data_IF_428429994298
#
_entry.id   IF_428429994298
#
_cell.length_a   1.000
_cell.length_b   1.000
_cell.length_c   1.000
_cell.angle_alpha   90.00
_cell.angle_beta   90.00
_cell.angle_gamma   90.00
#
_symmetry.space_group_name_H-M   'P 1'
#
loop_
_entity.id
_entity.type
_entity.pdbx_description
1 polymer ?
#
# COMPACT_ATOMS: atom_id res chain seq x y z
N UNK A 1 49.45 -5.51 57.98
CA UNK A 1 48.67 -4.52 57.71
C UNK A 1 47.41 -4.29 57.41
N UNK A 2 46.62 -3.69 58.46
CA UNK A 2 44.93 -3.90 58.76
C UNK A 2 45.21 -2.83 57.31
N UNK A 3 44.00 -3.02 56.23
CA UNK A 3 44.13 -2.50 54.51
C UNK A 3 42.97 -0.93 54.30
N UNK A 4 41.88 -1.93 55.35
CA UNK A 4 40.27 -0.76 56.16
C UNK A 4 39.80 -1.56 56.97
N UNK A 5 39.45 -0.78 57.59
CA UNK A 5 38.14 -0.99 58.45
C UNK A 5 36.76 -0.10 57.96
N UNK A 6 35.82 -1.63 57.30
CA UNK A 6 34.39 -0.57 56.91
C UNK A 6 33.73 -1.54 57.70
N UNK A 7 32.47 -0.90 57.92
CA UNK A 7 31.12 -1.34 58.32
C UNK A 7 30.39 -2.35 58.17
N UNK A 8 30.18 -3.38 58.68
CA UNK A 8 29.15 -4.45 58.22
C UNK A 8 27.54 -3.76 57.72
N UNK A 9 27.19 -4.09 56.58
CA UNK A 9 25.88 -2.66 56.84
C UNK A 9 24.81 -3.58 56.62
N UNK A 10 25.01 -4.41 56.58
CA UNK A 10 23.61 -5.46 56.88
C UNK A 10 23.49 -6.21 58.18
N UNK A 11 24.13 -5.93 59.16
CA UNK A 11 24.46 -6.41 60.64
C UNK A 11 24.15 -5.26 61.34
N UNK A 12 24.25 -4.16 61.51
CA UNK A 12 24.47 -2.70 62.32
C UNK A 12 23.52 -2.21 62.47
N UNK A 13 22.42 -2.52 61.84
CA UNK A 13 21.08 -1.68 62.20
C UNK A 13 20.74 -2.90 62.77
N UNK A 14 20.26 -4.40 62.75
CA UNK A 14 20.11 -5.59 63.68
C UNK A 14 20.85 -5.25 64.59
N UNK A 15 22.27 -5.11 65.11
CA UNK A 15 23.30 -5.60 65.81
C UNK A 15 22.49 -4.02 66.81
N UNK A 16 22.54 -2.47 66.49
CA UNK A 16 21.93 -1.35 67.43
C UNK A 16 20.42 -1.54 67.45
N UNK A 17 19.62 -2.53 67.07
CA UNK A 17 18.01 -2.71 67.42
C UNK A 17 18.20 -3.56 68.73
N UNK A 18 18.52 -5.00 67.96
CA UNK A 18 18.08 -5.74 69.39
C UNK A 18 19.34 -6.25 70.19
N UNK A 19 21.17 -5.93 69.94
CA UNK A 19 22.01 -5.72 70.91
C UNK A 19 22.25 -4.69 71.87
N UNK A 20 21.94 -3.72 71.42
CA UNK A 20 21.70 -2.13 72.22
C UNK A 20 20.94 -1.93 72.67
N UNK A 21 19.46 -2.89 71.70
CA UNK A 21 18.38 -2.37 72.61
C UNK A 21 17.72 -1.03 72.05
N UNK A 22 18.36 -0.75 71.39
CA UNK A 22 17.86 1.26 71.03
C UNK A 22 17.36 1.07 69.49
N UNK A 23 16.33 0.94 69.34
CA UNK A 23 15.31 0.95 67.93
C UNK A 23 15.36 1.97 67.32
N UNK A 24 15.23 3.30 68.37
CA UNK A 24 15.36 4.48 68.03
C UNK A 24 16.47 4.75 66.82
N UNK A 25 17.64 4.33 67.40
CA UNK A 25 18.94 4.32 67.27
C UNK A 25 19.09 3.80 65.79
N UNK A 26 18.50 2.34 65.91
CA UNK A 26 18.65 1.25 64.18
C UNK A 26 17.95 2.11 63.18
N UNK A 27 16.31 2.49 63.68
CA UNK A 27 15.57 3.51 62.79
C UNK A 27 16.67 4.82 61.94
N UNK A 28 16.97 5.41 62.81
CA UNK A 28 17.75 6.26 62.52
C UNK A 28 18.87 6.08 61.68
N UNK A 29 19.65 5.17 62.02
CA UNK A 29 20.94 4.52 61.18
C UNK A 29 20.37 4.19 59.84
N UNK A 30 19.39 3.42 59.79
CA UNK A 30 18.50 2.77 58.94
C UNK A 30 18.20 3.96 57.31
N UNK A 31 17.42 4.30 58.32
CA UNK A 31 17.26 5.82 56.58
C UNK A 31 18.69 6.55 56.59
N UNK A 32 19.82 7.15 57.44
CA UNK A 32 20.40 7.93 56.83
C UNK A 32 21.35 7.31 55.97
N UNK A 33 21.52 6.21 56.37
CA UNK A 33 22.90 5.10 55.40
C UNK A 33 22.06 4.10 54.50
N UNK A 34 20.61 4.52 54.06
CA UNK A 34 19.78 3.43 53.58
C UNK A 34 19.85 2.20 53.63
N UNK A 35 19.75 1.48 54.99
CA UNK A 35 20.68 0.39 55.27
C UNK A 35 19.48 -1.05 55.84
N UNK A 36 19.63 -2.18 55.26
CA UNK A 36 18.83 -3.39 55.49
C UNK A 36 18.50 -3.41 57.30
N UNK A 37 17.78 -4.18 57.17
CA UNK A 37 17.39 -5.00 58.76
C UNK A 37 16.52 -4.17 60.02
N UNK A 38 16.29 -3.07 59.61
CA UNK A 38 15.08 -2.44 60.32
C UNK A 38 13.60 -2.43 59.33
N UNK A 39 13.35 -3.35 58.47
CA UNK A 39 11.95 -3.68 57.77
C UNK A 39 10.92 -3.54 58.90
N UNK A 40 11.02 -4.53 60.16
CA UNK A 40 10.24 -5.30 60.33
C UNK A 40 9.64 -3.65 61.49
N UNK A 41 10.40 -2.94 61.86
CA UNK A 41 10.40 -1.26 62.59
C UNK A 41 9.21 -1.22 61.57
N UNK A 42 10.13 -0.45 60.51
CA UNK A 42 9.13 0.53 59.97
C UNK A 42 7.85 0.43 59.27
N UNK A 43 7.37 -1.58 59.08
CA UNK A 43 5.94 -2.03 58.67
C UNK A 43 4.99 -1.65 60.11
N UNK A 44 5.83 -2.32 61.34
CA UNK A 44 4.98 -1.68 62.64
C UNK A 44 4.94 -0.69 62.84
N UNK A 45 5.50 0.60 63.18
CA UNK A 45 5.43 1.83 62.85
C UNK A 45 4.84 2.25 62.20
N UNK A 46 4.55 1.88 60.94
CA UNK A 46 3.50 2.13 59.67
C UNK A 46 2.01 1.85 59.85
N UNK A 47 1.98 0.68 60.23
CA UNK A 47 0.82 -0.09 61.00
C UNK A 47 -0.08 1.09 61.95
N UNK A 48 0.65 1.09 62.96
CA UNK A 48 0.65 1.82 64.27
C UNK A 48 0.05 2.81 63.83
N UNK A 49 0.69 3.90 62.94
CA UNK A 49 0.09 5.27 62.69
C UNK A 49 -1.40 5.11 61.69
N UNK A 50 -1.07 3.98 60.72
CA UNK A 50 -2.18 3.75 59.75
C UNK A 50 -3.75 3.64 60.79
N UNK A 51 -3.04 2.86 62.28
CA UNK A 51 -4.55 2.41 62.52
C UNK A 51 -5.22 3.47 63.98
N UNK A 52 -4.05 4.63 64.00
CA UNK A 52 -4.49 5.49 64.77
C UNK A 52 -5.26 6.95 63.55
N UNK A 53 -5.32 7.09 62.49
CA UNK A 53 -5.77 7.48 60.96
C UNK A 53 -4.77 8.15 60.89
N UNK A 54 -3.61 8.51 61.93
CA UNK A 54 -2.51 9.45 61.29
C UNK A 54 -1.73 9.16 59.40
N UNK A 55 -2.81 9.67 58.64
CA UNK A 55 -2.89 9.06 57.44
C UNK A 55 -1.02 9.49 56.63
N UNK A 56 -1.12 10.67 56.76
CA UNK A 56 0.00 11.58 57.19
C UNK A 56 1.34 11.09 57.36
N UNK A 57 1.59 10.60 58.48
CA UNK A 57 2.41 10.74 59.10
C UNK A 57 3.29 9.17 58.91
N UNK A 58 2.24 8.28 58.92
CA UNK A 58 1.96 6.89 57.83
C UNK A 58 2.68 6.85 56.85
N UNK A 59 2.35 8.06 55.81
CA UNK A 59 3.21 7.90 54.32
C UNK A 59 4.45 8.23 54.67
N UNK A 60 4.73 9.64 55.35
CA UNK A 60 6.53 10.02 55.39
C UNK A 60 6.87 8.71 55.98
N UNK A 61 6.32 7.65 56.61
CA UNK A 61 7.00 6.85 57.27
C UNK A 61 6.98 5.51 55.80
N UNK A 62 6.00 5.51 55.11
CA UNK A 62 6.54 4.87 54.17
C UNK A 62 7.86 5.18 52.86
N UNK A 63 7.48 6.89 53.12
CA UNK A 63 8.22 7.56 52.09
C UNK A 63 10.21 7.29 52.23
N UNK A 64 9.88 7.58 53.55
CA UNK A 64 11.65 7.52 54.05
C UNK A 64 11.79 6.27 54.27
N UNK A 65 11.30 5.10 53.95
CA UNK A 65 11.93 3.37 54.85
C UNK A 65 12.52 3.13 53.58
N UNK A 66 13.94 2.47 54.17
CA UNK A 66 15.06 2.37 52.92
C UNK A 66 14.93 1.22 52.17
N UNK A 67 15.84 1.54 50.99
CA UNK A 67 15.10 0.39 49.85
C UNK A 67 13.95 0.93 49.59
N UNK A 68 12.92 1.28 50.13
CA UNK A 68 11.42 1.65 49.86
C UNK A 68 10.45 0.34 49.64
N UNK A 69 11.00 -0.16 51.23
CA UNK A 69 10.41 -1.77 51.81
C UNK A 69 9.05 -1.18 51.86
N UNK A 70 8.35 -0.26 52.26
CA UNK A 70 6.83 0.02 52.15
C UNK A 70 6.40 1.13 51.46
N UNK A 71 6.94 0.72 50.14
CA UNK A 71 6.79 1.46 48.36
C UNK A 71 5.81 0.41 48.02
N UNK A 72 5.27 -0.65 48.35
CA UNK A 72 4.37 -1.44 47.67
C UNK A 72 3.32 -1.27 47.16
N UNK A 73 2.28 -2.27 45.97
CA UNK A 73 1.21 -2.30 45.73
C UNK A 73 0.30 -2.76 47.12
N UNK A 74 0.55 -3.33 48.20
CA UNK A 74 0.13 -3.32 49.33
C UNK A 74 -0.95 -2.37 50.45
N UNK A 75 0.61 -1.60 50.82
CA UNK A 75 0.60 -0.40 50.95
C UNK A 75 -0.30 0.81 50.62
N UNK A 76 -0.12 0.82 48.50
CA UNK A 76 -1.27 1.75 48.09
C UNK A 76 -2.71 0.96 48.41
N UNK A 77 -3.04 -0.50 48.34
CA UNK A 77 -3.95 -0.70 48.79
C UNK A 77 -4.76 -0.41 49.76
N UNK A 78 -4.29 -0.49 50.61
CA UNK A 78 -4.21 0.05 51.92
C UNK A 78 -4.54 1.37 52.43
N UNK A 79 -4.44 2.23 51.62
CA UNK A 79 -4.41 4.12 51.68
C UNK A 79 -5.81 3.99 50.81
N UNK A 80 -5.78 3.39 49.78
CA UNK A 80 -6.74 2.75 48.91
C UNK A 80 -8.45 2.35 49.36
N UNK A 81 -8.22 1.36 50.47
CA UNK A 81 -9.43 1.45 50.84
C UNK A 81 -9.90 1.86 52.20
N UNK A 82 -9.21 3.31 52.22
CA UNK A 82 -9.64 4.26 53.21
C UNK A 82 -10.90 5.28 52.45
N UNK A 83 -11.84 5.51 52.85
CA UNK A 83 -12.86 6.46 52.40
C UNK A 83 -12.24 7.80 52.81
N UNK A 84 -12.33 8.66 51.52
CA UNK A 84 -12.44 10.01 51.85
C UNK A 84 -13.66 10.94 52.39
N UNK A 85 -12.67 11.26 53.71
CA UNK A 85 -13.93 12.66 54.68
C UNK A 85 -14.43 13.50 53.87
N UNK A 86 -15.43 13.94 53.73
CA UNK A 86 -15.99 15.29 53.47
C UNK A 86 -15.05 16.44 53.35
N UNK A 87 -14.45 17.28 52.71
CA UNK A 87 -13.79 18.16 53.15
C UNK A 87 -12.06 18.07 53.11
N UNK A 88 -12.22 16.77 53.15
CA UNK A 88 -10.55 16.68 53.24
C UNK A 88 -9.77 15.76 52.14
N UNK A 89 -8.45 16.16 51.68
CA UNK A 89 -7.98 15.32 50.48
C UNK A 89 -7.99 14.11 50.91
N UNK A 90 -7.79 12.90 50.03
CA UNK A 90 -8.23 11.60 50.44
C UNK A 90 -6.51 11.50 50.79
N UNK A 91 -6.78 9.89 52.04
CA UNK A 91 -5.57 10.13 52.26
C UNK A 91 -4.76 9.09 50.93
N UNK A 92 -5.17 8.60 50.44
CA UNK A 92 -3.80 8.74 48.48
C UNK A 92 -3.71 9.41 48.27
N UNK A 93 -4.02 10.42 47.81
CA UNK A 93 -3.85 11.39 47.06
C UNK A 93 -3.09 12.21 48.41
N UNK A 94 -2.68 12.32 49.65
CA UNK A 94 -1.90 12.52 50.59
C UNK A 94 -0.49 11.45 50.36
N UNK A 95 -0.95 10.46 50.24
CA UNK A 95 0.54 9.37 49.89
C UNK A 95 1.13 10.17 48.86
N UNK A 96 0.52 10.04 47.85
CA UNK A 96 1.17 10.22 46.85
C UNK A 96 1.74 11.94 46.57
N UNK A 97 1.10 12.80 47.17
CA UNK A 97 1.66 14.02 47.30
C UNK A 97 3.19 14.20 48.25
N UNK A 98 3.42 13.56 49.36
CA UNK A 98 4.24 13.18 49.99
C UNK A 98 5.69 12.50 48.98
N UNK A 99 5.01 11.42 48.47
CA UNK A 99 6.14 10.88 48.02
C UNK A 99 6.76 11.77 46.67
N UNK A 100 5.99 12.71 45.96
CA UNK A 100 6.20 13.80 45.05
C UNK A 100 7.01 14.64 45.55
N UNK A 101 6.57 15.15 46.52
CA UNK A 101 8.02 15.89 47.11
C UNK A 101 9.39 15.28 47.62
N UNK A 102 9.30 14.17 48.01
CA UNK A 102 10.16 13.36 48.52
C UNK A 102 11.60 12.67 46.77
N UNK A 103 10.53 12.52 46.11
CA UNK A 103 11.13 12.17 45.10
C UNK A 103 10.81 11.15 43.42
N UNK A 104 10.92 10.75 43.27
CA UNK A 104 10.45 10.15 41.56
C UNK A 104 9.74 8.72 42.06
N UNK A 105 8.12 8.65 41.75
CA UNK A 105 7.27 7.36 42.21
C UNK A 105 7.96 6.29 41.54
N UNK A 106 7.02 4.84 41.99
CA UNK A 106 7.65 3.21 41.55
C UNK A 106 6.66 3.30 40.07
N UNK A 107 7.16 1.87 39.41
CA UNK A 107 6.36 1.34 38.44
C UNK A 107 4.64 1.92 38.84
N UNK A 108 4.41 1.14 40.47
CA UNK A 108 3.01 0.81 40.71
C UNK A 108 2.36 2.69 41.14
N UNK A 109 3.15 3.24 41.86
CA UNK A 109 2.56 4.10 42.42
C UNK A 109 2.17 5.18 41.06
N UNK A 110 3.15 4.99 39.87
CA UNK A 110 2.79 6.03 39.03
C UNK A 110 1.69 5.77 38.28
N UNK A 111 1.45 4.29 37.76
CA UNK A 111 -0.19 3.68 37.47
C UNK A 111 -1.12 4.29 38.17
N UNK A 112 -0.85 4.23 39.79
CA UNK A 112 -2.00 4.42 40.33
C UNK A 112 -2.48 5.72 40.73
N UNK A 113 -1.12 6.59 40.26
CA UNK A 113 -1.51 7.89 40.76
C UNK A 113 -2.26 8.54 39.18
N UNK A 114 -1.50 7.70 38.56
CA UNK A 114 -1.84 8.31 37.06
C UNK A 114 -3.55 8.09 36.71
N UNK A 115 -4.14 6.81 37.48
CA UNK A 115 -5.28 6.30 36.60
C UNK A 115 -6.81 7.63 36.96
N UNK A 116 -6.65 8.15 38.40
CA UNK A 116 -7.69 8.80 38.49
C UNK A 116 -7.92 10.36 37.93
N UNK A 117 -6.09 10.42 38.01
CA UNK A 117 -5.87 11.82 37.07
C UNK A 117 -6.33 12.26 35.74
N UNK A 118 -6.13 10.97 34.82
CA UNK A 118 -6.75 10.99 33.50
C UNK A 118 -7.82 11.03 33.74
N UNK A 119 -9.01 10.03 34.44
CA UNK A 119 -10.39 9.84 34.20
C UNK A 119 -10.73 11.12 35.05
N UNK A 120 -10.39 12.10 35.74
CA UNK A 120 -10.23 13.67 35.52
C UNK A 120 -10.41 14.71 34.31
N UNK A 121 -9.52 14.06 33.63
CA UNK A 121 -9.34 14.97 32.46
C UNK A 121 -7.96 15.86 32.85
N UNK A 122 -7.07 15.83 34.02
CA UNK A 122 -6.09 16.65 34.20
C UNK A 122 -4.55 15.85 33.60
N UNK A 123 -4.70 16.30 32.54
CA UNK A 123 -3.37 15.23 31.36
C UNK A 123 -2.15 16.54 31.99
N UNK A 124 -2.59 17.93 32.17
CA UNK A 124 -1.53 19.54 32.63
C UNK A 124 -0.53 18.75 33.51
N UNK A 125 -1.20 17.92 34.93
CA UNK A 125 -0.81 17.33 35.27
C UNK A 125 0.16 16.37 35.29
N UNK A 126 0.21 15.32 34.78
CA UNK A 126 0.85 14.31 34.00
C UNK A 126 2.50 14.67 33.14
N UNK A 127 1.93 16.00 32.39
CA UNK A 127 3.06 16.22 31.72
C UNK A 127 3.90 17.04 32.37
N UNK A 128 3.15 17.78 33.62
CA UNK A 128 4.53 18.54 34.34
C UNK A 128 5.26 17.16 35.00
N UNK A 129 4.50 16.56 35.55
CA UNK A 129 5.53 15.36 36.52
C UNK A 129 6.40 14.36 35.39
N UNK A 130 5.85 14.41 34.13
CA UNK A 130 6.57 13.88 33.40
C UNK A 130 7.91 14.81 33.20
N UNK A 131 7.64 16.29 33.07
CA UNK A 131 9.19 17.01 32.90
C UNK A 131 9.78 17.35 33.88
N UNK A 132 9.14 17.30 35.15
CA UNK A 132 10.45 16.62 36.25
C UNK A 132 10.68 15.37 36.44
N UNK A 133 10.68 14.76 35.50
CA UNK A 133 11.06 13.02 36.09
C UNK A 133 10.48 12.53 37.13
N UNK A 134 9.20 13.07 37.54
CA UNK A 134 8.78 12.63 38.87
C UNK A 134 8.05 10.87 39.11
N UNK A 135 7.82 10.76 37.27
CA UNK A 135 7.13 8.89 37.54
C UNK A 135 8.39 8.20 36.69
N UNK A 136 8.25 7.39 36.82
CA UNK A 136 9.40 6.04 36.45
C UNK A 136 7.69 5.67 35.54
N UNK A 137 8.83 5.77 34.37
CA UNK A 137 7.84 5.58 33.16
C UNK A 137 7.76 3.82 32.60
N UNK A 138 6.86 3.32 32.23
CA UNK A 138 6.54 1.52 32.18
C UNK A 138 5.48 1.65 30.69
N UNK A 139 5.79 0.34 30.25
CA UNK A 139 4.80 0.11 29.43
C UNK A 139 3.14 -0.15 29.63
N UNK A 140 3.10 -0.39 30.92
CA UNK A 140 1.64 -0.24 31.26
C UNK A 140 1.23 1.53 31.64
N UNK A 141 1.70 1.98 31.81
CA UNK A 141 2.00 3.67 32.09
C UNK A 141 1.46 3.97 30.80
N UNK A 142 2.48 4.14 29.28
CA UNK A 142 2.01 4.58 28.47
C UNK A 142 0.45 4.08 27.60
N UNK A 143 0.72 2.65 28.11
CA UNK A 143 -0.89 2.04 27.68
C UNK A 143 -1.91 2.87 28.31
N UNK A 144 -2.01 2.86 29.79
CA UNK A 144 -2.73 4.04 29.96
C UNK A 144 -2.82 5.33 29.69
N UNK A 145 -2.22 6.05 29.57
CA UNK A 145 -1.85 7.92 28.88
C UNK A 145 -2.13 7.37 27.86
N UNK A 146 -2.04 6.29 26.27
CA UNK A 146 -2.53 6.62 25.36
C UNK A 146 -4.01 6.59 25.09
N UNK A 147 -4.75 6.40 26.04
CA UNK A 147 -6.21 6.43 26.22
C UNK A 147 -6.77 7.66 25.91
N UNK A 148 -6.16 8.49 26.28
CA UNK A 148 -6.49 9.97 26.63
C UNK A 148 -5.06 10.79 25.62
N UNK A 149 -4.59 10.50 25.58
CA UNK A 149 -3.32 11.11 24.45
C UNK A 149 -2.12 10.44 23.92
N UNK A 150 -2.34 9.79 23.04
CA UNK A 150 -1.30 9.34 22.52
C UNK A 150 0.05 10.36 22.36
N UNK A 151 0.18 11.33 22.26
CA UNK A 151 1.27 12.32 21.95
C UNK A 151 2.01 12.33 22.73
N UNK A 152 1.35 11.67 24.41
CA UNK A 152 1.94 12.43 25.42
C UNK A 152 2.41 10.63 25.84
N UNK A 153 1.41 9.56 25.36
CA UNK A 153 1.87 8.24 25.31
C UNK A 153 3.32 7.71 24.73
N UNK A 154 3.69 8.44 23.54
CA UNK A 154 4.72 8.19 22.90
C UNK A 154 5.90 8.69 23.99
N UNK A 155 6.00 10.21 24.42
CA UNK A 155 7.01 10.68 25.52
C UNK A 155 7.46 9.33 26.43
N UNK A 156 5.96 8.66 27.41
CA UNK A 156 6.11 8.18 28.33
C UNK A 156 6.82 6.58 27.63
N UNK A 157 6.74 6.11 26.50
CA UNK A 157 7.18 4.90 26.12
C UNK A 157 8.75 5.03 25.01
N UNK A 158 8.74 6.23 25.03
CA UNK A 158 10.43 6.68 24.69
C UNK A 158 11.18 6.57 26.16
N UNK A 159 10.72 6.86 27.23
CA UNK A 159 11.99 6.92 28.12
C UNK A 159 11.88 5.36 29.00
N UNK A 160 10.58 4.74 28.80
CA UNK A 160 10.69 3.55 29.41
C UNK A 160 11.48 2.70 28.45
N UNK A 161 12.06 3.28 27.41
CA UNK A 161 12.83 2.33 26.19
C UNK A 161 11.90 0.96 25.87
N UNK A 162 10.98 1.33 25.25
CA UNK A 162 9.92 0.46 24.35
C UNK A 162 9.58 0.31 23.32
N UNK A 163 10.53 -0.51 22.36
CA UNK A 163 10.48 0.29 20.72
C UNK A 163 9.53 0.09 19.80
N UNK A 164 9.04 -0.75 20.36
CA UNK A 164 7.67 -1.82 19.35
C UNK A 164 6.47 -0.83 19.91
N UNK A 165 5.83 -0.27 21.45
CA UNK A 165 5.27 0.83 21.26
C UNK A 165 5.09 2.18 20.98
N UNK A 166 6.77 2.25 20.91
CA UNK A 166 6.85 3.81 20.03
C UNK A 166 6.63 3.74 18.62
N UNK A 167 7.24 2.69 18.63
CA UNK A 167 6.86 2.63 16.62
C UNK A 167 5.21 2.50 16.52
N UNK A 168 4.67 1.60 16.91
CA UNK A 168 3.32 1.77 16.95
C UNK A 168 2.69 2.98 17.24
N UNK A 169 2.67 4.01 18.21
CA UNK A 169 2.41 5.43 18.34
C UNK A 169 3.02 6.35 17.13
N UNK A 170 4.47 6.52 16.67
CA UNK A 170 4.60 6.69 15.54
C UNK A 170 4.14 6.94 14.40
N UNK A 171 3.47 5.16 14.41
CA UNK A 171 2.21 4.91 12.96
C UNK A 171 1.23 5.44 13.22
N UNK A 172 0.59 5.48 14.20
CA UNK A 172 -0.88 5.90 14.33
C UNK A 172 -0.97 7.34 14.74
N UNK A 173 0.15 8.16 14.81
CA UNK A 173 0.01 9.24 15.05
C UNK A 173 0.82 9.90 13.42
N UNK A 174 1.20 9.33 12.40
CA UNK A 174 1.37 9.31 10.82
C UNK A 174 3.11 10.15 11.11
N UNK A 175 3.55 9.97 11.44
CA UNK A 175 4.96 10.61 12.21
C UNK A 175 5.74 9.36 11.11
N UNK A 176 5.67 9.05 10.19
CA UNK A 176 6.09 7.80 9.24
C UNK A 176 7.92 8.11 8.89
N UNK A 177 8.70 9.06 9.16
CA UNK A 177 9.73 9.53 9.05
C UNK A 177 10.23 9.47 10.27
N UNK A 178 10.18 9.69 11.84
CA UNK A 178 10.75 9.40 12.58
C UNK A 178 10.78 7.64 13.11
N UNK A 179 9.84 7.00 12.78
CA UNK A 179 9.61 5.53 12.94
C UNK A 179 11.62 4.61 12.33
N UNK A 180 11.48 5.05 10.93
CA UNK A 180 12.86 4.65 10.48
C UNK A 180 14.34 5.21 11.10
N UNK A 181 13.68 6.38 11.93
CA UNK A 181 15.02 7.24 12.42
C UNK A 181 15.52 6.83 13.92
N UNK A 182 14.18 6.41 14.23
CA UNK A 182 14.34 5.54 15.38
C UNK A 182 14.89 4.13 15.08
N UNK A 183 13.87 3.19 14.61
CA UNK A 183 14.53 2.02 14.45
C UNK A 183 15.65 2.22 14.48
N UNK A 184 16.88 3.02 13.96
CA UNK A 184 18.21 2.68 13.10
C UNK A 184 19.17 2.85 14.52
N UNK A 185 18.40 4.50 15.11
CA UNK A 185 18.74 4.76 16.25
C UNK A 185 19.02 3.61 17.44
N UNK A 186 18.16 2.61 17.54
CA UNK A 186 18.00 2.08 18.78
C UNK A 186 18.40 0.80 18.00
N UNK A 187 18.74 0.44 17.08
CA UNK A 187 19.09 -1.07 16.46
C UNK A 187 17.92 -1.93 16.68
N UNK A 188 17.08 -1.68 16.23
CA UNK A 188 15.38 -2.56 16.40
C UNK A 188 15.27 -2.02 15.41
N UNK A 189 14.83 -3.72 14.61
CA UNK A 189 14.15 -3.71 13.15
C UNK A 189 12.68 -4.44 13.23
N UNK A 190 11.78 -3.05 12.90
CA UNK A 190 10.14 -3.61 13.11
C UNK A 190 10.05 -4.82 12.13
N UNK A 191 8.95 -5.47 12.55
CA UNK A 191 8.17 -6.30 11.64
C UNK A 191 7.21 -4.89 10.76
N UNK A 192 7.83 -4.28 9.23
CA UNK A 192 6.88 -3.63 8.53
C UNK A 192 5.71 -3.91 8.02
N UNK A 193 5.91 -5.20 7.46
CA UNK A 193 4.61 -5.56 7.22
C UNK A 193 3.43 -5.93 7.97
N UNK A 194 4.02 -6.28 8.74
CA UNK A 194 2.61 -6.25 9.99
C UNK A 194 1.96 -5.09 10.71
N UNK A 195 3.06 -4.01 10.95
CA UNK A 195 3.26 -2.59 11.34
C UNK A 195 2.16 -2.17 10.23
N UNK A 196 2.16 -2.00 8.53
CA UNK A 196 1.72 -1.42 7.37
C UNK A 196 0.40 -2.30 7.14
N UNK A 197 0.03 -3.28 7.81
CA UNK A 197 -1.47 -3.70 8.27
C UNK A 197 -1.90 -3.17 8.56
N UNK A 198 -1.49 -2.92 10.07
CA UNK A 198 -2.28 -2.45 11.05
C UNK A 198 -2.71 -0.44 10.81
N UNK A 199 -1.58 0.36 9.70
CA UNK A 199 -1.66 1.29 9.41
C UNK A 199 -2.63 1.46 8.72
N UNK A 200 -2.91 0.77 7.65
CA UNK A 200 -3.78 0.16 6.44
C UNK A 200 -5.38 0.41 7.03
N UNK A 201 -5.86 -0.40 8.05
CA UNK A 201 -6.77 -0.81 8.73
C UNK A 201 -7.83 0.66 9.24
N UNK A 202 -6.90 1.26 9.77
CA UNK A 202 -6.65 2.68 10.15
C UNK A 202 -7.13 3.73 9.08
N UNK A 203 -6.33 4.06 8.28
CA UNK A 203 -6.06 4.86 7.32
C UNK A 203 -5.50 4.42 6.14
N UNK A 204 -6.05 4.13 5.04
CA UNK A 204 -5.54 3.78 3.49
C UNK A 204 -4.74 4.66 3.56
N UNK A 205 -4.74 5.73 3.39
CA UNK A 205 -3.87 6.72 2.54
C UNK A 205 -2.83 7.16 3.54
N UNK A 206 -2.67 7.08 4.66
CA UNK A 206 -1.70 7.24 5.59
C UNK A 206 -0.66 5.58 5.45
N UNK A 207 -1.31 4.70 5.21
CA UNK A 207 -0.65 3.62 4.47
C UNK A 207 0.03 3.29 3.47
N UNK A 208 -0.57 4.36 2.15
CA UNK A 208 -0.15 4.51 0.93
C UNK A 208 1.32 5.60 1.33
N UNK A 209 1.08 6.40 1.91
CA UNK A 209 2.64 7.49 2.24
C UNK A 209 3.16 6.20 3.60
N UNK A 210 3.33 5.49 3.64
CA UNK A 210 4.14 4.61 4.82
C UNK A 210 4.61 3.96 3.30
N UNK A 211 4.01 2.81 2.78
CA UNK A 211 4.33 2.18 1.58
C UNK A 211 5.34 2.86 1.13
N UNK A 212 5.27 3.63 0.47
CA UNK A 212 6.23 4.99 -0.52
C UNK A 212 7.10 4.97 0.35
N UNK A 213 7.33 5.15 1.89
CA UNK A 213 8.45 5.67 2.53
C UNK A 213 9.29 4.42 2.31
N UNK A 214 8.88 2.67 2.51
CA UNK A 214 9.64 1.97 3.19
C UNK A 214 9.95 1.29 1.92
N UNK A 215 10.16 2.19 0.82
CA UNK A 215 10.62 1.56 -0.62
C UNK A 215 11.83 3.30 -1.39
N UNK A 216 11.42 3.84 -0.81
CA UNK A 216 12.04 5.18 -1.07
C UNK A 216 13.62 4.85 -0.96
N UNK A 217 14.70 4.00 -0.07
CA UNK A 217 15.94 4.49 -0.25
C UNK A 217 16.27 2.99 -1.00
N UNK A 218 17.65 3.04 -1.48
CA UNK A 218 18.42 2.20 -2.29
C UNK A 218 18.16 0.66 -1.72
N UNK A 219 18.30 0.81 -0.99
CA UNK A 219 17.60 -0.61 -0.28
C UNK A 219 16.63 -0.76 0.30
N UNK A 220 15.44 -1.09 0.28
CA UNK A 220 13.64 -1.33 0.35
C UNK A 220 13.82 -1.69 1.75
N UNK A 221 13.22 -0.89 2.24
CA UNK A 221 13.34 -1.75 4.02
C UNK A 221 11.95 -3.04 4.37
N UNK A 222 11.42 -3.02 3.37
CA UNK A 222 9.93 -3.86 2.82
C UNK A 222 9.89 -4.60 1.42
N UNK A 223 9.63 -5.83 1.36
CA UNK A 223 9.78 -6.73 -0.18
C UNK A 223 8.02 -5.78 -0.99
N UNK A 224 8.28 -5.23 -2.29
CA UNK A 224 7.05 -4.99 -2.97
C UNK A 224 6.15 -5.93 -3.32
N UNK A 225 6.60 -6.88 -3.39
CA UNK A 225 5.35 -8.20 -3.51
C UNK A 225 4.40 -8.19 -1.95
N UNK A 226 5.27 -8.49 -1.38
CA UNK A 226 4.35 -8.19 0.04
C UNK A 226 3.39 -6.89 0.80
N UNK A 227 4.37 -6.02 0.13
CA UNK A 227 3.30 -4.50 -0.21
C UNK A 227 2.30 -4.63 -0.54
N UNK A 228 2.54 -4.92 -1.78
CA UNK A 228 1.22 -5.45 -2.91
C UNK A 228 0.51 -6.31 -2.67
N UNK A 229 0.80 -7.46 -1.64
CA UNK A 229 -0.26 -8.31 -0.69
C UNK A 229 -1.26 -7.83 0.06
N UNK A 230 -0.83 -6.70 0.95
CA UNK A 230 -1.30 -6.43 1.85
C UNK A 230 -2.27 -4.91 1.70
N UNK A 231 -2.16 -4.30 0.43
CA UNK A 231 -2.98 -3.54 -0.36
C UNK A 231 -4.21 -4.22 -1.15
N UNK A 232 -4.20 -5.85 -1.51
CA UNK A 232 -4.53 -6.15 -2.17
C UNK A 232 -5.82 -7.45 -1.23
N UNK A 233 -5.51 -7.64 -0.21
CA UNK A 233 -5.73 -8.45 0.85
C UNK A 233 -7.13 -7.24 1.52
N UNK A 234 -6.62 -6.25 1.31
CA UNK A 234 -7.93 -5.23 1.84
C UNK A 234 -8.14 -4.27 1.13
N UNK A 235 -8.70 -4.92 -0.06
CA UNK A 235 -9.03 -3.87 -1.87
C UNK A 235 -8.78 -2.93 -2.11
N UNK A 236 -7.74 -2.55 -1.40
CA UNK A 236 -6.99 -0.85 -1.91
C UNK A 236 -6.28 -1.14 -3.33
N UNK A 237 -7.45 -0.52 -4.00
CA UNK A 237 -7.11 -1.26 -5.63
C UNK A 237 -6.39 0.20 -6.20
N UNK A 238 -7.00 1.02 -5.78
CA UNK A 238 -6.71 2.52 -5.95
C UNK A 238 -4.93 2.71 -5.37
N UNK A 239 -5.21 2.50 -4.20
CA UNK A 239 -3.96 3.24 -3.52
C UNK A 239 -2.65 2.34 -4.29
N UNK A 240 -3.21 0.78 -4.34
CA UNK A 240 -2.33 -0.42 -4.60
C UNK A 240 -1.78 0.03 -6.20
N UNK A 241 -2.42 0.64 -7.09
CA UNK A 241 -2.18 1.19 -8.63
C UNK A 241 -1.54 2.37 -8.40
N UNK A 242 -1.73 3.46 -7.33
CA UNK A 242 -0.96 4.59 -7.19
C UNK A 242 0.36 4.11 -6.64
N UNK A 243 0.80 3.42 -5.78
CA UNK A 243 1.86 3.08 -4.95
C UNK A 243 2.92 2.15 -6.25
N UNK A 244 2.46 1.49 -7.00
CA UNK A 244 2.86 0.72 -7.79
C UNK A 244 3.28 1.62 -9.05
N UNK A 245 2.56 2.65 -9.52
CA UNK A 245 2.78 3.51 -10.50
C UNK A 245 4.11 4.28 -10.35
N UNK A 246 4.57 4.87 -8.51
CA UNK A 246 5.70 5.48 -8.16
C UNK A 246 6.91 4.53 -7.83
N UNK A 247 6.58 3.13 -7.64
CA UNK A 247 7.26 2.25 -7.26
C UNK A 247 8.12 1.54 -8.68
N UNK A 248 7.75 1.86 -9.94
CA UNK A 248 8.07 0.83 -11.34
C UNK A 248 8.19 2.10 -11.98
N UNK A 249 7.90 3.65 -11.81
CA UNK A 249 8.42 4.65 -12.89
C UNK A 249 9.80 4.49 -13.60
N UNK A 250 10.58 3.51 -13.50
CA UNK A 250 11.92 3.56 -13.97
C UNK A 250 11.50 2.57 -15.12
N UNK A 251 10.50 1.69 -14.63
CA UNK A 251 10.44 0.62 -16.26
C UNK A 251 11.56 -0.30 -16.15
N UNK A 252 11.92 -0.75 -15.04
CA UNK A 252 13.17 -2.00 -15.16
C UNK A 252 12.39 -3.20 -15.04
N UNK A 253 13.22 -4.03 -16.45
CA UNK A 253 13.00 -5.71 -16.57
C UNK A 253 12.75 -6.24 -15.47
N UNK A 254 13.91 -6.03 -14.55
CA UNK A 254 13.44 -7.14 -12.86
C UNK A 254 12.70 -6.81 -12.50
N UNK A 255 11.43 -5.77 -12.60
CA UNK A 255 10.18 -5.40 -12.14
C UNK A 255 8.94 -6.10 -13.43
N UNK A 256 9.25 -6.76 -14.05
CA UNK A 256 8.76 -7.36 -14.85
C UNK A 256 7.06 -7.90 -14.50
N UNK A 257 7.05 -8.79 -13.43
CA UNK A 257 6.75 -9.29 -13.17
C UNK A 257 5.45 -8.24 -12.40
N UNK A 258 5.73 -7.24 -11.50
CA UNK A 258 5.23 -6.31 -11.02
C UNK A 258 4.41 -5.35 -11.69
N UNK A 259 5.03 -5.03 -13.31
CA UNK A 259 3.92 -4.71 -14.51
C UNK A 259 3.33 -5.08 -14.81
N UNK A 260 3.28 -6.86 -14.93
CA UNK A 260 2.03 -7.55 -14.73
C UNK A 260 1.16 -7.54 -14.03
N UNK A 261 1.43 -7.41 -12.62
CA UNK A 261 0.78 -7.70 -11.83
C UNK A 261 -0.38 -6.05 -11.81
N UNK A 262 0.06 -5.37 -11.76
CA UNK A 262 -0.45 -3.72 -11.63
C UNK A 262 -1.45 -4.16 -12.81
N UNK A 263 -0.92 -4.20 -14.62
CA UNK A 263 -2.19 -4.16 -15.62
C UNK A 263 -3.04 -5.60 -14.95
N UNK A 264 -2.74 -6.35 -14.32
CA UNK A 264 -3.88 -7.78 -14.27
C UNK A 264 -4.74 -7.38 -12.99
N UNK A 265 -4.29 -6.41 -12.20
CA UNK A 265 -5.49 -6.43 -10.87
C UNK A 265 -6.28 -4.77 -11.43
N UNK A 266 -5.85 -4.25 -11.94
CA UNK A 266 -6.40 -2.93 -13.07
C UNK A 266 -7.79 -3.44 -14.14
N UNK A 267 -7.36 -4.65 -15.00
CA UNK A 267 -7.87 -5.84 -15.96
C UNK A 267 -9.25 -5.78 -15.37
N UNK A 268 -8.95 -6.33 -14.20
CA UNK A 268 -10.17 -7.26 -13.65
C UNK A 268 -11.17 -6.38 -12.72
N UNK A 269 -10.32 -5.32 -12.17
CA UNK A 269 -11.28 -4.54 -11.23
C UNK A 269 -11.56 -2.81 -11.62
N UNK A 270 -10.56 -2.12 -12.70
CA UNK A 270 -10.72 -0.78 -12.82
C UNK A 270 -10.35 -0.79 -14.41
N UNK A 271 -10.80 -1.15 -15.61
CA UNK A 271 -10.34 -1.57 -16.85
C UNK A 271 -9.94 -0.31 -17.23
N UNK A 272 -10.71 0.46 -17.46
CA UNK A 272 -10.35 2.09 -17.34
C UNK A 272 -9.17 2.88 -17.15
N UNK A 273 -8.46 2.46 -16.10
CA UNK A 273 -7.46 2.55 -15.62
C UNK A 273 -6.23 1.93 -16.31
N UNK A 274 -6.67 0.73 -16.56
CA UNK A 274 -5.56 -0.22 -17.05
C UNK A 274 -5.17 0.18 -19.04
N UNK A 275 -6.27 0.62 -18.99
CA UNK A 275 -6.63 1.13 -20.38
C UNK A 275 -5.87 2.57 -20.76
N UNK A 276 -5.90 3.59 -19.82
CA UNK A 276 -5.04 4.85 -19.64
C UNK A 276 -3.64 4.03 -19.72
N UNK A 277 -3.30 3.48 -18.95
CA UNK A 277 -1.50 2.67 -18.58
C UNK A 277 -1.90 2.64 -19.54
N UNK A 278 -1.68 1.59 -20.10
CA UNK A 278 -1.43 0.95 -21.50
C UNK A 278 -1.47 1.89 -22.60
N UNK A 279 -2.31 2.90 -22.71
CA UNK A 279 -2.40 3.55 -24.04
C UNK A 279 -1.36 5.16 -23.92
N UNK A 280 -0.53 5.20 -22.52
CA UNK A 280 0.23 6.45 -22.12
C UNK A 280 1.47 5.07 -22.57
N UNK A 281 1.60 3.60 -22.74
CA UNK A 281 2.94 3.28 -22.85
C UNK A 281 3.45 3.28 -22.03
N UNK A 282 3.27 3.15 -20.33
CA UNK A 282 4.30 3.55 -19.18
C UNK A 282 5.25 2.29 -18.73
N UNK A 283 4.74 1.39 -19.45
CA UNK A 283 5.59 0.33 -18.86
C UNK A 283 6.18 -0.66 -20.54
N UNK A 284 6.72 -1.84 -20.23
CA UNK A 284 7.12 -2.69 -21.35
C UNK A 284 7.59 -3.82 -20.74
N UNK A 285 7.91 -4.67 -20.11
CA UNK A 285 8.51 -5.43 -19.30
C UNK A 285 7.52 -6.43 -18.79
N UNK A 286 6.54 -6.25 -18.81
CA UNK A 286 5.18 -7.37 -18.57
C UNK A 286 4.68 -8.51 -19.36
N UNK A 287 4.25 -9.59 -18.91
CA UNK A 287 3.67 -10.24 -19.57
C UNK A 287 2.41 -9.94 -20.80
N UNK A 288 2.98 -9.76 -21.96
CA UNK A 288 1.98 -9.26 -23.08
C UNK A 288 0.86 -10.15 -23.73
N UNK A 289 1.49 -11.52 -23.32
CA UNK A 289 0.39 -12.54 -23.84
C UNK A 289 -0.93 -12.79 -22.76
N UNK A 290 -0.53 -12.69 -21.47
CA UNK A 290 -1.23 -12.54 -20.20
C UNK A 290 -2.10 -11.41 -20.26
N UNK A 291 -1.91 -10.18 -20.32
CA UNK A 291 -2.25 -8.70 -20.92
C UNK A 291 -3.25 -8.78 -21.73
N UNK A 292 -3.18 -9.37 -22.89
CA UNK A 292 -3.92 -9.59 -24.42
C UNK A 292 -5.08 -10.14 -23.39
N UNK A 293 -4.92 -11.47 -22.89
CA UNK A 293 -6.33 -12.09 -22.57
C UNK A 293 -7.30 -11.35 -21.49
N UNK A 294 -6.59 -10.99 -20.80
CA UNK A 294 -7.26 -10.20 -20.17
C UNK A 294 -7.86 -8.53 -20.57
N UNK A 295 -7.16 -8.10 -21.15
CA UNK A 295 -7.92 -6.77 -22.06
C UNK A 295 -8.97 -7.41 -23.00
N UNK A 296 -8.78 -8.59 -23.65
CA UNK A 296 -10.39 -9.03 -24.73
C UNK A 296 -10.96 -9.35 -23.13
N UNK A 297 -11.48 -9.98 -22.14
CA UNK A 297 -12.12 -10.02 -21.11
C UNK A 297 -12.79 -8.73 -20.54
N UNK A 298 -11.89 -7.87 -20.09
CA UNK A 298 -12.44 -6.49 -19.97
C UNK A 298 -13.03 -5.62 -21.40
N UNK A 299 -13.41 -6.19 -21.97
CA UNK A 299 -13.95 -5.66 -23.42
C UNK A 299 -13.10 -4.55 -24.07
N UNK A 300 -11.82 -4.47 -23.84
CA UNK A 300 -10.56 -3.53 -24.38
C UNK A 300 -9.81 -4.35 -25.38
N UNK A 301 -10.57 -4.45 -26.57
CA UNK A 301 -10.38 -5.53 -27.74
C UNK A 301 -8.99 -4.88 -28.63
N UNK A 302 -9.14 -3.03 -28.69
CA UNK A 302 -7.80 -2.08 -29.19
C UNK A 302 -6.84 -2.66 -28.66
N UNK A 303 -6.92 -3.06 -27.05
CA UNK A 303 -5.52 -3.25 -26.53
C UNK A 303 -5.50 -4.59 -26.55
N UNK A 304 -5.85 -5.50 -26.72
CA UNK A 304 -5.64 -6.81 -27.03
C UNK A 304 -5.21 -7.29 -27.66
N UNK A 305 -5.23 -6.86 -29.16
CA UNK A 305 -4.97 -6.49 -30.69
C UNK A 305 -3.55 -6.15 -30.67
N UNK A 306 -3.35 -5.07 -29.72
CA UNK A 306 -1.89 -4.64 -29.85
C UNK A 306 -0.93 -5.27 -29.14
N UNK A 307 -1.24 -6.41 -28.50
CA UNK A 307 -0.72 -6.93 -27.46
C UNK A 307 -0.37 -9.08 -28.04
N UNK A 308 -1.63 -8.86 -28.50
CA UNK A 308 -1.36 -10.20 -29.01
C UNK A 308 -0.17 -10.46 -30.33
N UNK A 309 0.44 -11.64 -30.61
CA UNK A 309 1.05 -12.02 -31.30
C UNK A 309 1.14 -13.15 -32.37
N UNK A 310 0.02 -14.33 -31.52
CA UNK A 310 -0.28 -14.81 -32.40
C UNK A 310 -0.95 -14.97 -33.44
N UNK A 311 -1.68 -14.70 -34.53
CA UNK A 311 -2.15 -14.98 -35.90
C UNK A 311 -3.01 -15.26 -35.35
N UNK A 312 -3.86 -16.44 -35.01
CA UNK A 312 -4.64 -17.03 -34.63
C UNK A 312 -5.79 -16.73 -33.35
N UNK A 313 -5.21 -15.68 -32.43
CA UNK A 313 -5.87 -14.89 -31.62
C UNK A 313 -6.26 -13.94 -32.37
N UNK A 314 -5.25 -13.21 -32.95
CA UNK A 314 -5.35 -12.24 -33.88
C UNK A 314 -6.83 -11.94 -34.55
N UNK A 315 -6.85 -13.05 -35.32
CA UNK A 315 -7.71 -13.71 -36.20
C UNK A 315 -8.85 -13.49 -35.48
N UNK A 316 -9.43 -14.21 -34.75
CA UNK A 316 -10.08 -14.58 -33.45
C UNK A 316 -10.67 -12.77 -32.83
N UNK A 317 -9.89 -12.26 -32.51
CA UNK A 317 -10.06 -10.48 -31.97
C UNK A 317 -10.78 -9.81 -32.76
N UNK A 318 -10.14 -10.02 -34.27
CA UNK A 318 -10.15 -8.59 -35.41
C UNK A 318 -11.79 -8.68 -36.20
N UNK A 319 -12.11 -9.75 -35.75
CA UNK A 319 -14.02 -10.05 -37.01
C UNK A 319 -15.16 -9.41 -35.87
N UNK A 320 -14.44 -8.81 -34.59
CA UNK A 320 -15.46 -7.87 -34.28
C UNK A 320 -15.04 -6.57 -34.06
N UNK A 321 -15.08 -5.97 -35.54
CA UNK A 321 -15.44 -4.97 -35.63
C UNK A 321 -15.97 -4.11 -35.43
N UNK A 322 -17.83 -4.08 -35.13
CA UNK A 322 -18.34 -3.42 -34.59
C UNK A 322 -17.64 -3.01 -33.11
N UNK A 323 -16.80 -3.37 -32.11
CA UNK A 323 -16.27 -3.05 -31.17
C UNK A 323 -15.15 -2.25 -31.14
N UNK A 324 -14.74 -2.00 -32.34
CA UNK A 324 -13.24 -1.21 -32.78
C UNK A 324 -13.32 -0.23 -33.51
N UNK A 325 -12.64 0.50 -33.25
CA UNK A 325 -12.48 1.77 -34.30
C UNK A 325 -11.79 1.71 -35.66
N UNK A 326 -12.67 2.35 -36.58
CA UNK A 326 -12.45 2.18 -37.98
C UNK A 326 -11.07 2.73 -38.09
N UNK A 327 -10.97 3.69 -37.92
CA UNK A 327 -9.62 4.40 -38.08
C UNK A 327 -8.02 3.70 -37.47
N UNK A 328 -8.34 3.15 -36.54
CA UNK A 328 -7.57 2.69 -35.57
C UNK A 328 -7.26 1.64 -36.31
N UNK A 329 -8.16 0.54 -36.22
CA UNK A 329 -7.91 -0.64 -37.36
C UNK A 329 -7.36 -1.00 -38.67
N UNK A 330 -8.20 0.01 -39.20
CA UNK A 330 -6.85 0.28 -40.38
C UNK A 330 -5.53 0.67 -40.28
N UNK A 331 -5.42 1.36 -39.19
CA UNK A 331 -3.58 1.44 -39.04
C UNK A 331 -2.78 0.79 -38.23
N UNK A 332 -4.10 -0.55 -37.62
CA UNK A 332 -3.38 -1.48 -37.13
C UNK A 332 -2.80 -2.51 -37.97
N UNK A 333 -3.10 -2.32 -39.20
CA UNK A 333 -3.15 -3.53 -40.29
C UNK A 333 -1.41 -2.95 -40.67
N UNK A 334 -1.33 -1.74 -40.73
CA UNK A 334 0.31 -1.54 -41.26
C UNK A 334 1.07 -1.97 -39.85
N UNK A 335 0.91 -2.63 -38.77
CA UNK A 335 1.90 -3.09 -37.95
C UNK A 335 1.77 -4.79 -38.38
N UNK A 336 1.15 -5.28 -39.02
CA UNK A 336 1.26 -6.70 -39.64
C UNK A 336 2.25 -6.87 -40.51
N UNK A 337 2.00 -8.60 -40.66
CA UNK A 337 3.08 -8.99 -41.69
C UNK A 337 2.09 -8.80 -43.17
N UNK A 338 2.68 -8.82 -44.42
CA UNK A 338 1.88 -8.63 -45.41
C UNK A 338 0.64 -10.19 -45.25
N UNK A 339 1.44 -11.33 -45.18
CA UNK A 339 0.43 -12.63 -44.99
C UNK A 339 -0.23 -12.45 -44.02
N UNK A 340 0.07 -12.04 -42.63
CA UNK A 340 -1.27 -12.05 -41.39
C UNK A 340 -2.08 -11.15 -41.85
N UNK A 341 -1.77 -9.81 -43.25
CA UNK A 341 -3.03 -9.02 -42.70
C UNK A 341 -3.99 -9.59 -44.26
N UNK A 342 -3.64 -10.67 -44.97
CA UNK A 342 -4.50 -11.10 -45.99
C UNK A 342 -5.26 -12.44 -45.25
N UNK A 343 -4.67 -12.72 -44.24
CA UNK A 343 -5.35 -13.83 -43.50
C UNK A 343 -6.24 -13.09 -42.59
N UNK A 344 -6.08 -12.16 -41.86
CA UNK A 344 -6.62 -11.43 -41.22
C UNK A 344 -8.23 -10.87 -42.01
N UNK A 345 -7.99 -10.05 -43.05
CA UNK A 345 -8.96 -9.53 -43.77
C UNK A 345 -9.39 -11.03 -44.26
N UNK A 346 -9.22 -12.02 -44.88
CA UNK A 346 -9.81 -13.49 -44.79
C UNK A 346 -10.77 -13.72 -43.78
N UNK A 347 -10.43 -14.02 -42.54
CA UNK A 347 -11.35 -13.88 -41.37
C UNK A 347 -12.17 -13.15 -40.66
N UNK A 348 -11.89 -11.76 -41.74
CA UNK A 348 -12.73 -10.63 -41.43
C UNK A 348 -14.50 -10.88 -42.23
N UNK A 349 -14.01 -11.06 -43.70
CA UNK A 349 -14.81 -11.56 -44.59
C UNK A 349 -15.81 -13.03 -44.03
N UNK A 350 -15.27 -13.97 -44.05
CA UNK A 350 -15.52 -14.96 -43.82
C UNK A 350 -16.84 -15.00 -42.78
N UNK A 351 -16.62 -13.95 -41.61
CA UNK A 351 -17.42 -13.70 -39.81
C UNK A 351 -18.42 -13.15 -40.63
N UNK A 352 -18.40 -12.09 -41.28
CA UNK A 352 -19.43 -11.00 -41.98
C UNK A 352 -18.89 -9.97 -42.84
N UNK A 353 -19.32 -10.48 -44.28
CA UNK A 353 -19.23 -9.92 -45.47
C UNK A 353 -19.65 -8.68 -45.92
N UNK A 354 -21.07 -8.31 -45.35
CA UNK A 354 -21.46 -7.36 -45.66
C UNK A 354 -20.93 -6.33 -44.12
N UNK A 355 -20.92 -6.94 -43.04
CA UNK A 355 -20.39 -5.51 -42.11
C UNK A 355 -19.11 -5.45 -42.25
N UNK A 356 -18.56 -5.87 -42.66
CA UNK A 356 -16.65 -6.02 -42.64
C UNK A 356 -16.33 -5.31 -43.99
N UNK A 357 -17.14 -5.32 -44.81
CA UNK A 357 -16.58 -5.08 -46.36
C UNK A 357 -16.16 -3.93 -46.61
N UNK A 358 -16.65 -2.52 -46.24
CA UNK A 358 -16.14 -1.24 -46.29
C UNK A 358 -15.01 -0.85 -45.81
N UNK A 359 -14.61 -1.80 -44.46
CA UNK A 359 -13.41 -1.66 -43.90
C UNK A 359 -12.39 -2.61 -44.68
N UNK A 360 -12.54 -3.67 -45.00
CA UNK A 360 -11.84 -4.53 -45.99
C UNK A 360 -11.38 -3.95 -46.80
N UNK A 361 -12.17 -3.25 -48.10
CA UNK A 361 -11.77 -2.46 -48.80
C UNK A 361 -11.15 -0.96 -48.14
N UNK A 362 -11.26 -0.47 -47.31
CA UNK A 362 -9.86 0.40 -46.95
C UNK A 362 -8.96 0.13 -46.62
N UNK A 363 -8.65 -1.04 -46.18
CA UNK A 363 -7.17 -1.41 -45.93
C UNK A 363 -6.85 -1.98 -47.04
N UNK A 364 -7.75 -2.50 -48.06
CA UNK A 364 -6.89 -2.88 -49.39
C UNK A 364 -6.67 -1.53 -50.42
N UNK A 365 -7.48 -0.73 -49.94
CA UNK A 365 -6.93 0.81 -50.68
C UNK A 365 -5.89 1.14 -50.07
N UNK A 366 -5.68 0.74 -48.71
CA UNK A 366 -4.72 1.53 -48.10
C UNK A 366 -3.14 1.44 -48.15
N UNK A 367 -2.94 -0.13 -48.02
CA UNK A 367 -2.06 -1.07 -48.19
C UNK A 367 -1.90 -1.67 -49.29
N UNK A 368 -2.27 -1.36 -50.54
CA UNK A 368 -2.65 -2.48 -52.12
C UNK A 368 -1.13 -2.54 -52.47
N UNK A 369 -0.05 -1.33 -52.68
CA UNK A 369 1.48 -1.83 -52.95
C UNK A 369 2.01 -2.63 -52.47
N UNK A 370 1.63 -3.20 -50.44
CA UNK A 370 2.53 -4.02 -50.17
C UNK A 370 2.10 -5.01 -50.06
N UNK A 371 0.33 -5.35 -50.14
CA UNK A 371 -0.45 -6.47 -49.95
C UNK A 371 -0.19 -7.34 -51.60
N UNK A 372 -0.09 -6.53 -52.41
CA UNK A 372 -0.20 -6.87 -53.71
C UNK A 372 -1.82 -6.80 -54.27
N UNK A 373 -1.83 -6.28 -55.50
CA UNK A 373 -2.57 -6.28 -56.09
C UNK A 373 -3.80 -7.29 -56.92
N UNK A 374 -3.10 -8.31 -57.26
CA UNK A 374 -3.81 -9.62 -57.59
C UNK A 374 -4.05 -10.29 -56.18
N UNK A 375 -3.48 -10.67 -54.81
CA UNK A 375 -3.94 -11.15 -53.77
C UNK A 375 -4.72 -10.91 -53.29
N UNK A 376 -5.19 -9.65 -53.25
CA UNK A 376 -6.45 -8.87 -53.01
C UNK A 376 -7.54 -9.03 -53.90
N UNK A 377 -7.27 -8.88 -54.85
CA UNK A 377 -8.47 -9.52 -56.09
C UNK A 377 -8.98 -10.91 -56.03
N UNK A 378 -7.75 -11.75 -55.52
CA UNK A 378 -8.30 -13.06 -55.33
C UNK A 378 -8.90 -13.41 -54.05
N UNK A 379 -8.68 -12.52 -53.17
CA UNK A 379 -8.90 -12.88 -52.27
C UNK A 379 -10.89 -11.99 -52.02
N UNK A 380 -11.20 -11.35 -52.48
CA UNK A 380 -12.49 -10.97 -52.83
C UNK A 380 -13.23 -11.74 -53.79
N UNK A 381 -12.56 -12.31 -54.87
CA UNK A 381 -13.34 -13.37 -55.69
C UNK A 381 -13.64 -14.67 -54.50
N UNK A 382 -12.94 -14.72 -54.01
CA UNK A 382 -12.71 -16.59 -53.28
C UNK A 382 -14.05 -15.73 -52.25
N UNK A 383 -14.69 -15.23 -51.72
CA UNK A 383 -16.07 -14.36 -51.36
C UNK A 383 -17.05 -13.94 -52.55
N UNK A 384 -16.87 -14.03 -53.66
CA UNK A 384 -17.86 -13.52 -54.55
C UNK A 384 -18.14 -12.05 -54.14
N UNK A 385 -17.20 -11.54 -53.46
CA UNK A 385 -17.66 -9.74 -52.99
C UNK A 385 -17.54 -8.83 -54.56
N UNK A 386 -18.43 -9.08 -55.80
CA UNK A 386 -17.85 -7.97 -56.51
C UNK A 386 -18.35 -6.97 -56.56
N UNK A 387 -18.74 -6.70 -55.21
CA UNK A 387 -19.02 -5.37 -54.56
C UNK A 387 -17.78 -4.44 -54.20
N UNK A 388 -16.89 -5.82 -53.13
CA UNK A 388 -15.41 -5.18 -52.90
C UNK A 388 -14.80 -4.91 -53.58
N UNK A 389 -14.88 -5.78 -54.79
CA UNK A 389 -13.72 -5.96 -56.16
C UNK A 389 -13.89 -4.09 -56.66
N UNK A 390 -15.37 -3.97 -56.38
CA UNK A 390 -15.16 -2.71 -57.39
C UNK A 390 -15.32 -1.66 -56.85
N UNK A 391 -15.36 -1.70 -55.33
CA UNK A 391 -15.15 -0.33 -54.72
C UNK A 391 -13.34 -0.23 -54.16
N UNK A 392 -12.91 -1.19 -54.19
CA UNK A 392 -11.30 -1.76 -53.68
C UNK A 392 -10.59 -1.25 -55.50
N UNK A 393 -11.11 -2.13 -56.37
CA UNK A 393 -10.16 -1.62 -57.73
C UNK A 393 -10.75 0.00 -58.27
N UNK A 394 -11.72 0.23 -58.04
CA UNK A 394 -12.32 1.91 -58.47
C UNK A 394 -11.49 2.81 -57.61
N UNK A 395 -10.90 2.57 -56.13
CA UNK A 395 -10.17 3.30 -55.52
C UNK A 395 -8.44 3.24 -56.16
N UNK A 396 -8.17 2.38 -56.89
CA UNK A 396 -6.58 2.22 -57.98
C UNK A 396 -6.90 2.27 -59.77
N UNK A 397 -7.70 2.07 -60.24
CA UNK A 397 -7.70 1.91 -61.45
C UNK A 397 -7.24 3.23 -62.50
N UNK A 398 -7.88 4.76 -62.07
CA UNK A 398 -7.25 5.79 -62.43
C UNK A 398 -5.86 5.84 -62.42
N UNK A 399 -4.93 4.94 -61.41
CA UNK A 399 -3.76 5.27 -61.07
C UNK A 399 -2.64 3.83 -61.24
N UNK A 400 -3.39 2.61 -62.12
CA UNK A 400 -3.05 1.65 -62.44
C UNK A 400 -2.75 1.21 -64.10
N UNK A 401 -1.68 0.89 -64.43
CA UNK A 401 -1.67 0.71 -65.79
C UNK A 401 -1.82 -0.88 -66.44
N UNK A 402 -2.37 -1.46 -65.20
CA UNK A 402 -2.24 -2.76 -65.48
C UNK A 402 -3.25 -3.43 -66.09
N UNK A 403 -3.57 -4.27 -67.06
CA UNK A 403 -4.61 -4.86 -68.19
C UNK A 403 -5.78 -5.19 -67.34
N UNK A 404 -5.16 -6.32 -66.17
CA UNK A 404 -5.72 -7.48 -65.41
C UNK A 404 -6.57 -6.13 -64.74
N UNK A 405 -5.77 -5.23 -63.95
CA UNK A 405 -7.24 -4.32 -62.93
C UNK A 405 -7.74 -3.92 -63.92
N UNK A 406 -7.79 -3.42 -64.74
CA UNK A 406 -8.55 -2.91 -65.94
C UNK A 406 -10.00 -3.80 -66.12
N UNK A 407 -9.57 -4.59 -66.69
CA UNK A 407 -10.64 -5.54 -66.78
C UNK A 407 -11.36 -6.12 -65.92
N UNK A 408 -10.79 -6.49 -64.44
CA UNK A 408 -11.21 -6.94 -63.41
C UNK A 408 -12.34 -6.08 -62.71
N UNK A 409 -12.10 -4.84 -63.00
CA UNK A 409 -13.20 -3.44 -62.81
C UNK A 409 -13.73 -3.45 -63.54
N UNK A 410 -13.58 -3.63 -64.97
CA UNK A 410 -15.18 -3.69 -65.66
C UNK A 410 -16.21 -4.86 -65.17
N UNK A 411 -15.28 -6.15 -64.79
CA UNK A 411 -15.90 -7.15 -64.39
C UNK A 411 -17.01 -7.44 -63.05
N UNK A 412 -16.32 -6.73 -62.16
CA UNK A 412 -17.06 -6.01 -60.87
C UNK A 412 -17.76 -4.97 -61.22
N UNK A 413 -17.83 -4.24 -62.19
CA UNK A 413 -19.00 -2.91 -62.11
C UNK A 413 -20.38 -3.40 -63.11
N UNK A 414 -19.88 -4.55 -64.19
CA UNK A 414 -21.34 -5.16 -64.63
C UNK A 414 -21.80 -6.00 -63.68
N UNK A 415 -21.13 -6.62 -63.01
CA UNK A 415 -21.92 -8.05 -62.38
C UNK A 415 -22.79 -7.07 -60.92
N UNK A 416 -22.01 -5.67 -60.32
CA UNK A 416 -22.43 -4.72 -59.12
C UNK A 416 -23.95 -3.77 -60.18
N UNK A 417 -24.03 -3.84 -61.49
CA UNK A 417 -24.79 -2.68 -62.07
C UNK A 417 -24.56 -1.42 -62.39
N UNK A 418 -22.89 -1.35 -62.13
CA UNK A 418 -22.62 -0.25 -62.38
C UNK A 418 -21.96 0.16 -64.06
N UNK A 419 -23.33 0.20 -64.60
CA UNK A 419 -23.08 0.62 -66.12
C UNK A 419 -22.21 1.48 -66.39
N UNK A 420 -22.56 2.92 -66.32
CA UNK A 420 -21.68 4.22 -65.84
C UNK A 420 -20.44 4.20 -66.29
N UNK A 421 -19.94 3.36 -65.61
CA UNK A 421 -18.76 2.98 -64.35
C UNK A 421 -17.89 2.39 -65.89
N UNK A 422 -18.40 1.11 -65.90
CA UNK A 422 -17.92 0.23 -67.19
C UNK A 422 -18.01 1.38 -68.32
N UNK A 423 -18.82 2.42 -69.21
CA UNK A 423 -18.86 3.07 -70.00
C UNK A 423 -17.58 4.31 -70.17
N UNK A 424 -17.34 4.86 -68.57
CA UNK A 424 -16.30 5.69 -68.28
C UNK A 424 -15.19 4.79 -68.27
N UNK A 425 -14.52 3.55 -67.86
CA UNK A 425 -12.90 3.43 -68.25
C UNK A 425 -13.33 2.56 -69.24
N UNK A 426 -13.88 2.44 -70.48
CA UNK A 426 -14.00 1.90 -71.39
C UNK A 426 -13.60 3.13 -72.80
N UNK A 427 -14.10 3.91 -71.95
CA UNK A 427 -13.71 5.29 -72.80
C UNK A 427 -12.48 6.15 -72.10
N UNK A 428 -12.24 6.26 -71.21
CA UNK A 428 -10.98 6.99 -71.17
C UNK A 428 -9.49 6.07 -70.35
N UNK A 429 -9.61 4.88 -70.38
CA UNK A 429 -8.93 3.93 -69.86
C UNK A 429 -8.20 3.25 -71.46
N UNK A 430 -6.68 2.98 -71.51
CA UNK A 430 -6.31 2.73 -72.49
C UNK A 430 -5.67 1.28 -72.69
N UNK A 431 -5.58 0.78 -71.14
CA UNK A 431 -4.71 -0.22 -70.35
C UNK A 431 -5.62 -1.56 -70.40
N UNK A 432 -6.60 -1.91 -70.90
CA UNK A 432 -7.39 -2.75 -71.27
C UNK A 432 -7.70 -3.35 -72.42
N UNK A 433 -7.60 -5.03 -72.41
CA UNK A 433 -7.61 -5.35 -73.93
C UNK A 433 -9.43 -5.52 -74.28
N UNK A 434 -9.66 -4.86 -75.54
CA UNK A 434 -10.65 -4.61 -75.81
C UNK A 434 -11.53 -5.77 -76.34
N UNK A 435 -10.99 -6.98 -76.90
CA UNK A 435 -11.11 -7.92 -77.10
C UNK A 435 -11.84 -8.88 -76.69
N UNK A 436 -10.94 -9.21 -75.20
CA UNK A 436 -11.49 -9.72 -73.89
C UNK A 436 -12.20 -9.04 -73.51
N UNK A 437 -12.50 -7.63 -73.35
CA UNK A 437 -13.78 -6.82 -72.74
C UNK A 437 -15.12 -7.32 -73.39
N UNK A 438 -14.87 -7.46 -74.76
CA UNK A 438 -16.07 -7.25 -75.88
C UNK A 438 -16.52 -8.32 -75.68
N UNK A 439 -15.93 -9.76 -75.49
CA UNK A 439 -16.35 -11.30 -75.72
C UNK A 439 -17.01 -11.40 -74.07
N UNK A 440 -16.64 -10.64 -72.87
CA UNK A 440 -17.26 -10.68 -72.11
C UNK A 440 -18.52 -9.76 -71.97
N UNK A 441 -18.64 -8.77 -72.58
CA UNK A 441 -19.80 -7.81 -72.32
C UNK A 441 -20.83 -8.54 -73.32
N UNK A 442 -20.26 -9.09 -74.16
CA UNK A 442 -21.63 -10.02 -75.24
C UNK A 442 -22.32 -11.11 -74.44
#
# INVERSE_FOLDING_TARGET
>A
QVLSVCVEEDNIVNYATNVLQNPDLGLRMAIRSNLAGAEELFARKFNTLFAQGSYADAAKVAASAPKGILRTSDTIRKFQSVPAQPGQASPLLQYFGILLDQGQLNKFESLELCRPVLQQGRKQLLEKWLKEDKLECSEELGDLVKTADPTLALSVYLRANVPNKVIQCFAETGQFQKIVLYAKKVGYTPDWIFLLRSVMRVSPDQGLQFSQMLVQDEEPLANINQIVDVFMENSLIQQCTSFLLDALKNNRPAEGHLQTRLLEMNLIHAPQVADAILGNQMFTHYDRGHVAQLCEKAGLLQRALEHYTDLYDIKRAVVHTHLLNPEWLVNFFGSLSVEDSVECLRAMLSANIRQNLQLCVQVASKYHEQLGTQSLVELFESFKSYEGLFYFLGSIVNFSQDPDVHFKYIQAACKTGQIKEVERICRESNCYNPERVKNFLK
#
